data_IF_205926429255
#
_entry.id   IF_205926429255
#
_cell.length_a   1.000
_cell.length_b   1.000
_cell.length_c   1.000
_cell.angle_alpha   90.00
_cell.angle_beta   90.00
_cell.angle_gamma   90.00
#
_symmetry.space_group_name_H-M   'P 1'
#
loop_
_entity.id
_entity.type
_entity.pdbx_description
1 polymer ?
#
# COMPACT_ATOMS: atom_id res chain seq x y z
N UNK A 1 13.99 4.45 6.07
CA UNK A 1 13.22 5.13 4.64
C UNK A 1 13.92 3.67 3.35
N UNK A 2 12.76 3.24 2.52
CA UNK A 2 12.69 2.51 1.99
C UNK A 2 12.48 3.05 0.68
N UNK A 3 12.46 4.22 0.82
CA UNK A 3 12.97 5.11 -1.05
C UNK A 3 14.08 5.04 -1.77
N UNK A 4 14.37 4.17 -3.03
CA UNK A 4 15.27 3.69 -3.66
C UNK A 4 15.79 4.87 -4.35
N UNK A 5 15.33 5.80 -4.66
CA UNK A 5 15.85 6.94 -4.62
C UNK A 5 17.37 7.35 -3.66
N UNK A 6 16.30 8.10 -2.76
CA UNK A 6 16.72 8.32 -1.14
C UNK A 6 18.26 7.27 -0.71
N UNK A 7 18.02 5.71 -0.97
CA UNK A 7 18.86 5.14 -0.85
C UNK A 7 19.82 5.32 -1.61
N UNK A 8 19.87 5.15 -3.04
CA UNK A 8 20.96 5.53 -3.55
C UNK A 8 21.56 6.97 -4.00
N UNK A 9 21.52 7.66 -3.48
CA UNK A 9 21.94 8.84 -3.47
C UNK A 9 22.42 9.14 -1.88
N UNK A 10 22.05 8.15 -0.74
CA UNK A 10 23.16 7.90 0.57
C UNK A 10 24.30 7.35 0.31
N UNK A 11 24.03 6.32 -0.80
CA UNK A 11 25.51 5.69 -1.26
C UNK A 11 26.67 6.45 -1.71
N UNK A 12 25.95 7.63 -2.40
CA UNK A 12 26.66 8.87 -3.10
C UNK A 12 27.15 9.65 -2.32
N UNK A 13 26.97 9.56 -0.79
CA UNK A 13 27.33 10.35 -0.08
C UNK A 13 26.52 11.84 -0.08
N UNK A 14 25.37 11.91 -0.57
CA UNK A 14 24.14 12.50 -0.30
C UNK A 14 23.27 12.61 0.90
N UNK A 15 23.90 13.28 1.55
CA UNK A 15 22.58 13.22 2.84
C UNK A 15 21.98 14.81 3.30
N UNK A 16 21.06 14.87 1.85
CA UNK A 16 20.47 15.99 1.71
C UNK A 16 19.18 16.09 2.98
N UNK A 17 18.76 15.22 3.50
CA UNK A 17 17.54 15.04 4.55
C UNK A 17 18.30 14.84 5.92
N UNK A 18 18.56 15.27 6.34
CA UNK A 18 19.00 15.38 7.95
C UNK A 18 18.51 16.22 8.98
N UNK A 19 18.45 15.83 9.89
CA UNK A 19 17.63 16.27 11.32
C UNK A 19 18.31 17.16 12.05
N UNK A 20 18.25 18.07 12.41
CA UNK A 20 19.29 18.56 13.66
C UNK A 20 19.01 17.89 15.01
N UNK A 21 18.44 17.23 15.15
CA UNK A 21 17.78 16.38 16.65
C UNK A 21 17.13 15.16 16.14
N UNK A 22 17.15 14.53 16.63
CA UNK A 22 15.99 12.79 17.06
C UNK A 22 15.21 12.84 18.69
N UNK A 23 13.89 12.96 18.47
CA UNK A 23 13.32 12.63 19.80
C UNK A 23 12.26 11.78 19.94
N UNK A 24 12.75 11.19 20.46
CA UNK A 24 11.95 9.24 21.16
C UNK A 24 11.32 9.83 22.06
N UNK A 25 9.64 9.30 21.80
CA UNK A 25 9.04 9.76 22.71
C UNK A 25 8.09 8.34 23.04
N UNK A 26 7.70 8.85 24.02
CA UNK A 26 7.18 7.64 24.81
C UNK A 26 5.52 7.75 25.32
N UNK A 27 5.17 9.16 25.54
CA UNK A 27 3.90 9.80 25.43
C UNK A 27 2.79 10.49 24.74
N UNK A 28 1.72 10.74 24.80
CA UNK A 28 1.26 11.95 24.44
C UNK A 28 1.56 13.59 24.76
N UNK A 29 1.68 13.28 26.26
CA UNK A 29 2.33 14.28 26.73
C UNK A 29 3.77 15.08 26.13
N UNK A 30 4.74 14.18 25.71
CA UNK A 30 5.68 14.40 25.31
C UNK A 30 5.84 15.08 23.74
N UNK A 31 5.21 14.22 23.01
CA UNK A 31 4.48 14.97 21.66
C UNK A 31 4.20 16.45 22.17
N UNK A 32 3.12 16.73 22.89
CA UNK A 32 2.76 17.94 23.14
C UNK A 32 3.89 18.90 23.80
N UNK A 33 4.34 18.55 24.30
CA UNK A 33 5.44 19.51 24.92
C UNK A 33 6.62 19.93 23.54
N UNK A 34 7.25 18.84 22.76
CA UNK A 34 7.83 18.90 21.38
C UNK A 34 7.44 19.84 20.20
N UNK A 35 5.71 19.68 20.49
CA UNK A 35 5.28 20.52 19.08
C UNK A 35 5.08 21.69 19.83
N UNK A 36 4.67 22.24 21.18
CA UNK A 36 4.77 23.48 21.53
C UNK A 36 5.84 24.40 21.99
N UNK A 37 7.00 23.55 21.60
CA UNK A 37 8.55 23.97 21.99
C UNK A 37 8.99 24.61 20.50
N UNK A 38 8.63 23.25 19.51
CA UNK A 38 9.06 23.64 18.21
C UNK A 38 8.15 25.02 17.39
N UNK A 39 7.08 25.34 17.84
CA UNK A 39 5.78 26.15 17.12
C UNK A 39 6.68 27.24 17.92
N UNK A 40 7.13 27.34 19.35
CA UNK A 40 8.09 28.05 20.07
C UNK A 40 8.86 28.95 19.38
N UNK A 41 9.78 28.36 18.60
CA UNK A 41 10.92 28.39 17.91
C UNK A 41 10.87 28.21 16.45
N UNK A 42 9.84 28.57 15.78
CA UNK A 42 9.64 28.08 14.38
C UNK A 42 10.72 27.42 14.07
N UNK A 43 10.45 25.56 14.80
CA UNK A 43 11.43 24.37 14.24
C UNK A 43 10.58 23.54 13.86
N UNK A 44 10.97 23.06 12.16
CA UNK A 44 10.29 22.06 11.85
C UNK A 44 10.37 20.55 12.28
N UNK A 45 9.12 19.83 12.86
CA UNK A 45 8.92 18.76 13.18
C UNK A 45 8.35 17.89 11.72
N UNK A 46 9.13 16.58 11.86
CA UNK A 46 9.06 15.55 11.07
C UNK A 46 8.36 14.25 11.33
N UNK A 47 7.34 13.89 11.38
CA UNK A 47 6.83 12.48 12.65
C UNK A 47 7.60 11.58 11.37
N UNK A 48 7.56 10.61 12.61
CA UNK A 48 8.69 9.03 12.09
C UNK A 48 8.02 7.89 12.68
N UNK A 49 7.58 6.84 12.13
CA UNK A 49 7.75 5.29 13.12
C UNK A 49 8.13 4.56 12.43
N UNK A 50 8.29 3.47 11.34
CA UNK A 50 9.11 2.36 11.08
C UNK A 50 9.61 2.91 9.64
N UNK A 51 9.12 3.95 9.28
CA UNK A 51 9.35 4.36 8.03
C UNK A 51 9.69 3.81 6.58
N UNK A 52 8.07 2.59 6.47
CA UNK A 52 8.36 1.84 5.68
C UNK A 52 8.09 2.43 4.06
N UNK A 53 8.04 3.84 4.10
CA UNK A 53 7.46 4.71 2.91
C UNK A 53 8.51 4.40 1.86
N UNK A 54 8.20 4.37 0.61
CA UNK A 54 8.95 4.61 -0.75
C UNK A 54 8.88 5.47 -1.31
N UNK A 55 8.61 6.80 -1.01
CA UNK A 55 8.11 7.93 -1.60
C UNK A 55 8.94 8.83 -0.75
N UNK A 56 9.70 9.35 0.62
CA UNK A 56 10.15 9.94 0.83
C UNK A 56 9.57 10.97 2.55
N UNK A 57 8.14 9.81 3.03
CA UNK A 57 7.66 10.95 3.46
C UNK A 57 8.10 11.33 5.04
N UNK A 58 9.29 10.04 5.67
CA UNK A 58 9.91 10.61 6.87
C UNK A 58 11.07 11.27 7.03
N UNK A 59 11.31 11.75 5.51
CA UNK A 59 12.75 12.07 5.78
C UNK A 59 12.36 14.05 6.28
N UNK A 60 13.09 14.75 6.96
CA UNK A 60 13.34 15.83 7.26
C UNK A 60 14.18 16.92 6.08
N UNK A 61 13.56 17.21 5.26
CA UNK A 61 13.55 17.67 4.31
C UNK A 61 13.58 19.57 4.39
N UNK A 62 13.39 20.28 5.77
CA UNK A 62 13.98 21.37 6.11
C UNK A 62 14.54 21.25 7.30
N UNK A 63 15.28 20.02 8.01
CA UNK A 63 15.91 19.86 8.98
C UNK A 63 14.82 19.79 10.16
N UNK A 64 15.31 20.15 11.29
CA UNK A 64 14.50 20.57 12.57
C UNK A 64 14.20 18.57 12.99
N UNK A 65 13.33 18.91 13.97
CA UNK A 65 12.89 17.93 14.47
C UNK A 65 12.49 16.81 14.19
N UNK A 66 13.19 15.36 13.98
CA UNK A 66 12.57 14.54 13.55
C UNK A 66 11.83 13.70 15.27
N UNK A 67 10.50 13.22 15.43
CA UNK A 67 9.59 13.13 16.40
C UNK A 67 9.35 11.24 15.86
N UNK A 68 9.82 11.04 16.67
CA UNK A 68 10.26 8.91 16.70
C UNK A 68 9.35 8.88 17.59
N UNK A 69 8.12 8.16 17.04
CA UNK A 69 7.32 7.81 17.79
C UNK A 69 6.97 6.37 18.29
N UNK A 70 8.31 5.20 17.94
CA UNK A 70 8.26 4.37 17.94
C UNK A 70 8.37 3.58 19.64
N UNK A 71 8.57 4.82 19.96
CA UNK A 71 8.74 4.88 21.76
C UNK A 71 7.32 4.78 22.79
N UNK A 72 6.28 5.36 21.53
CA UNK A 72 5.42 5.73 22.33
C UNK A 72 4.76 4.00 23.18
N UNK A 73 4.24 4.04 24.70
CA UNK A 73 3.94 3.07 25.19
C UNK A 73 2.71 2.03 24.53
N UNK A 74 2.89 0.74 24.57
CA UNK A 74 1.85 0.31 23.48
C UNK A 74 0.56 0.00 24.33
N UNK A 75 -0.70 0.17 23.60
CA UNK A 75 -2.27 -0.03 24.60
C UNK A 75 -2.90 -0.92 23.40
N UNK A 76 -3.45 -1.84 23.48
CA UNK A 76 -4.44 -3.01 22.47
C UNK A 76 -5.62 -2.90 23.56
N UNK A 77 -6.67 -2.86 22.96
CA UNK A 77 -8.16 -2.96 23.43
C UNK A 77 -9.02 -3.54 22.43
N UNK A 78 -9.41 -5.23 22.45
CA UNK A 78 -10.50 -5.37 21.49
C UNK A 78 -11.86 -5.55 22.18
N UNK A 79 -12.74 -4.52 21.16
CA UNK A 79 -14.12 -4.82 21.91
C UNK A 79 -15.12 -5.62 20.71
N UNK A 80 -15.05 -7.26 21.07
CA UNK A 80 -15.61 -8.11 20.40
C UNK A 80 -17.07 -7.72 19.75
N UNK A 81 -18.15 -7.39 20.92
CA UNK A 81 -19.39 -6.75 20.87
C UNK A 81 -19.19 -6.05 19.75
N UNK A 82 -18.32 -4.72 19.81
CA UNK A 82 -18.09 -4.18 18.58
C UNK A 82 -17.90 -4.38 17.10
N UNK A 83 -16.89 -5.14 17.11
CA UNK A 83 -15.93 -5.72 16.41
C UNK A 83 -15.24 -4.72 16.04
N UNK A 84 -14.41 -4.09 17.35
CA UNK A 84 -13.10 -3.12 17.16
C UNK A 84 -12.14 -3.47 17.96
N UNK A 85 -10.76 -3.00 17.18
CA UNK A 85 -10.14 -2.90 18.62
C UNK A 85 -8.77 -1.71 17.99
N UNK A 86 -8.81 -1.09 19.49
CA UNK A 86 -8.32 0.26 19.40
C UNK A 86 -6.49 -0.01 19.93
N UNK A 87 -5.86 0.42 19.54
CA UNK A 87 -4.36 0.34 19.14
C UNK A 87 -3.63 1.85 19.31
N UNK A 88 -2.58 1.78 19.87
CA UNK A 88 -1.63 3.02 19.83
C UNK A 88 -1.02 3.03 18.77
N UNK A 89 -1.18 4.04 17.85
CA UNK A 89 -0.63 4.52 16.72
C UNK A 89 0.77 4.04 15.93
N UNK A 90 1.38 3.83 17.31
CA UNK A 90 2.93 2.93 17.15
C UNK A 90 2.90 1.25 17.63
N UNK A 91 1.79 1.13 17.34
CA UNK A 91 1.45 -1.23 16.85
C UNK A 91 2.34 -1.46 15.83
N UNK A 92 2.88 -2.57 15.50
CA UNK A 92 3.27 -2.82 14.28
C UNK A 92 2.13 -3.77 13.93
N UNK A 93 1.50 -3.47 12.23
CA UNK A 93 0.50 -3.89 11.92
C UNK A 93 0.88 -5.46 11.16
N UNK A 94 1.82 -5.87 11.54
CA UNK A 94 1.84 -7.51 11.70
C UNK A 94 1.83 -8.01 12.72
N UNK A 95 2.41 -7.40 13.95
CA UNK A 95 2.18 -8.37 15.31
C UNK A 95 0.51 -8.38 15.56
N UNK A 96 0.10 -7.28 15.39
CA UNK A 96 -1.75 -6.89 15.64
C UNK A 96 -2.01 -8.02 14.93
N UNK A 97 -2.09 -8.23 13.68
CA UNK A 97 -2.65 -9.08 12.85
C UNK A 97 -2.28 -10.72 13.61
N UNK A 98 -1.30 -10.71 13.51
CA UNK A 98 -0.47 -12.38 14.63
C UNK A 98 -1.66 -12.49 15.25
N UNK A 99 -1.59 -11.46 16.56
CA UNK A 99 -2.27 -11.62 17.92
C UNK A 99 -3.87 -11.57 17.76
N UNK A 100 -4.74 -10.98 16.63
CA UNK A 100 -5.81 -10.87 16.56
C UNK A 100 -6.29 -12.65 15.68
N UNK A 101 -5.24 -13.14 14.60
CA UNK A 101 -5.69 -14.21 14.15
C UNK A 101 -5.45 -15.52 15.17
N UNK A 102 -4.71 -15.28 16.01
CA UNK A 102 -4.66 -16.19 16.89
C UNK A 102 -5.90 -16.23 17.85
N UNK A 103 -6.56 -15.17 18.17
CA UNK A 103 -8.19 -15.07 18.50
C UNK A 103 -9.04 -15.35 17.94
N UNK A 104 -8.64 -16.01 16.73
CA UNK A 104 -9.92 -15.64 15.28
C UNK A 104 -10.55 -14.63 14.80
N UNK A 105 -9.99 -13.80 15.07
CA UNK A 105 -10.02 -12.14 14.42
C UNK A 105 -8.60 -11.95 13.32
N UNK A 106 -9.14 -11.24 12.09
CA UNK A 106 -8.50 -10.30 11.38
C UNK A 106 -9.02 -8.92 11.15
N UNK A 107 -7.59 -8.25 11.10
CA UNK A 107 -7.61 -6.76 10.20
C UNK A 107 -8.26 -6.98 9.13
N UNK A 108 -8.43 -7.66 7.78
CA UNK A 108 -8.49 -7.99 6.82
C UNK A 108 -7.38 -7.03 6.04
N UNK A 109 -6.61 -5.62 6.86
CA UNK A 109 -5.65 -5.33 5.89
C UNK A 109 -4.24 -5.60 5.90
N UNK A 110 -4.11 -6.27 4.41
CA UNK A 110 -2.34 -6.94 4.81
C UNK A 110 -1.87 -5.84 3.59
N UNK A 111 -1.37 -4.84 4.11
CA UNK A 111 -0.38 -4.14 3.21
C UNK A 111 1.14 -4.89 2.77
N UNK A 112 1.84 -4.99 1.96
CA UNK A 112 3.07 -5.70 1.49
C UNK A 112 4.04 -5.46 2.97
N UNK A 113 4.09 -4.39 3.44
CA UNK A 113 5.08 -3.95 4.17
C UNK A 113 4.17 -4.29 5.78
N UNK A 114 3.02 -4.93 6.05
CA UNK A 114 2.07 -5.31 7.35
C UNK A 114 3.54 -5.28 8.51
N UNK A 115 4.99 -6.29 8.30
CA UNK A 115 5.66 -6.46 9.49
C UNK A 115 6.43 -5.42 9.41
N UNK A 116 6.88 -4.14 8.76
CA UNK A 116 7.60 -3.30 8.99
C UNK A 116 6.89 -1.84 8.75
N UNK A 117 5.86 -1.60 8.64
CA UNK A 117 4.60 -0.80 9.58
C UNK A 117 4.28 -0.54 10.72
N UNK A 118 3.29 0.69 10.62
CA UNK A 118 2.37 0.63 12.28
C UNK A 118 1.09 1.39 11.47
N UNK A 119 0.36 1.04 12.70
CA UNK A 119 -1.01 0.93 12.06
C UNK A 119 -1.08 2.99 12.23
N UNK A 120 -0.42 3.93 13.17
CA UNK A 120 -0.47 5.07 12.65
C UNK A 120 0.39 5.43 11.41
N UNK A 121 0.79 4.62 10.63
CA UNK A 121 1.22 5.21 9.83
C UNK A 121 0.59 4.60 8.17
N UNK A 122 -0.08 3.26 8.49
CA UNK A 122 -1.32 3.17 7.86
C UNK A 122 -2.41 4.20 7.48
N UNK A 123 -2.89 4.77 8.47
CA UNK A 123 -3.71 6.25 8.33
C UNK A 123 -3.00 7.04 7.86
N UNK A 124 -1.84 7.68 8.23
CA UNK A 124 -1.19 8.85 7.72
C UNK A 124 -1.03 9.02 6.36
N UNK A 125 -0.29 7.40 5.80
CA UNK A 125 -0.68 7.45 4.17
C UNK A 125 -1.45 6.92 3.71
N UNK A 126 -2.68 6.60 4.06
CA UNK A 126 -4.27 6.61 3.09
C UNK A 126 -3.56 4.98 2.61
N UNK A 127 -2.76 3.87 3.59
CA UNK A 127 -2.26 2.40 3.13
C UNK A 127 -3.14 1.87 2.53
N UNK A 128 -3.35 0.60 1.52
CA UNK A 128 -4.57 -0.15 1.39
C UNK A 128 -3.45 -1.63 1.16
N UNK A 129 -4.33 -2.29 1.46
CA UNK A 129 -3.52 -3.87 1.96
C UNK A 129 -4.24 -4.45 0.48
N UNK A 130 -3.35 -5.74 0.21
CA UNK A 130 -4.04 -6.71 -0.75
C UNK A 130 -5.11 -7.55 -1.07
N UNK A 131 -6.38 -7.51 0.21
CA UNK A 131 -7.56 -7.94 0.67
C UNK A 131 -8.82 -6.43 0.49
N UNK A 132 -7.75 -5.69 -0.11
CA UNK A 132 -8.94 -3.85 -0.03
C UNK A 132 -10.14 -4.61 -0.53
N UNK A 133 -10.41 -4.95 -2.00
CA UNK A 133 -11.26 -5.60 -2.66
C UNK A 133 -12.57 -6.15 -1.79
N UNK A 134 -12.10 -6.70 -0.87
CA UNK A 134 -12.64 -7.31 0.27
C UNK A 134 -13.20 -6.18 1.51
N UNK A 135 -11.98 -6.13 1.66
CA UNK A 135 -12.42 -5.35 3.08
C UNK A 135 -12.29 -4.00 3.08
N UNK A 136 -11.82 -3.07 1.87
CA UNK A 136 -12.01 -1.69 2.05
C UNK A 136 -10.21 -1.28 2.18
N UNK A 137 -9.91 -0.08 1.74
CA UNK A 137 -8.40 0.54 2.70
C UNK A 137 -9.14 0.87 3.53
N UNK A 138 -7.95 1.50 4.11
CA UNK A 138 -7.76 2.22 5.79
C UNK A 138 -8.51 3.04 6.31
N UNK A 139 -8.99 4.10 5.32
CA UNK A 139 -10.07 4.87 5.62
C UNK A 139 -11.95 4.44 5.75
N UNK A 140 -11.47 2.91 5.27
CA UNK A 140 -12.97 1.80 5.61
C UNK A 140 -13.32 1.10 6.54
N UNK A 141 -11.80 1.30 7.30
CA UNK A 141 -11.48 0.32 8.31
C UNK A 141 -11.50 0.98 9.71
N UNK A 142 -10.70 2.32 9.35
CA UNK A 142 -10.63 3.02 10.36
C UNK A 142 -12.35 3.61 10.96
N UNK A 143 -12.65 3.43 12.25
CA UNK A 143 -13.61 4.14 13.25
C UNK A 143 -13.46 5.06 14.04
N UNK A 144 -12.71 5.53 14.77
CA UNK A 144 -12.26 6.24 15.32
C UNK A 144 -10.28 6.42 15.48
N UNK A 145 -9.86 7.30 15.61
CA UNK A 145 -8.87 8.20 15.89
C UNK A 145 -8.16 9.46 17.00
N UNK A 146 -6.88 9.38 17.20
CA UNK A 146 -6.87 10.46 18.47
C UNK A 146 -5.81 10.88 17.56
N UNK A 147 -5.79 12.58 17.03
CA UNK A 147 -4.76 13.26 16.37
C UNK A 147 -4.41 14.37 17.72
N UNK A 148 -2.83 14.68 17.74
CA UNK A 148 -2.29 16.09 18.62
C UNK A 148 -1.97 16.93 17.27
N UNK A 149 -2.32 17.94 17.26
CA UNK A 149 -2.04 19.41 16.37
C UNK A 149 -0.96 19.64 16.60
N UNK A 150 -0.23 20.69 15.95
CA UNK A 150 0.61 21.40 15.94
C UNK A 150 0.80 22.37 17.09
N UNK A 151 -0.52 23.24 17.26
CA UNK A 151 -1.23 23.78 18.61
C UNK A 151 -1.34 23.00 20.21
N UNK A 152 -0.25 21.69 20.23
CA UNK A 152 -0.53 20.85 21.34
C UNK A 152 -2.07 20.03 22.00
N UNK A 153 -3.18 20.44 21.02
CA UNK A 153 -4.39 20.25 21.21
C UNK A 153 -4.51 18.87 20.91
N UNK A 154 -5.56 17.70 21.53
CA UNK A 154 -5.57 16.58 21.55
C UNK A 154 -7.22 16.57 20.81
N UNK A 155 -7.53 15.70 19.55
CA UNK A 155 -8.82 15.42 19.06
C UNK A 155 -8.44 14.40 19.06
N UNK A 156 -10.37 14.13 19.59
CA UNK A 156 -10.65 12.46 19.47
C UNK A 156 -11.73 12.71 18.41
N UNK A 157 -11.45 11.99 17.27
CA UNK A 157 -12.20 11.73 15.70
C UNK A 157 -13.17 10.24 16.04
N UNK A 158 -14.64 10.44 15.80
CA UNK A 158 -14.97 9.20 15.78
C UNK A 158 -16.73 9.25 14.84
N UNK A 159 -16.64 8.24 14.20
CA UNK A 159 -18.35 8.06 13.20
C UNK A 159 -18.84 6.33 13.63
N UNK A 160 -18.44 6.23 14.24
CA UNK A 160 -18.45 4.50 14.67
C UNK A 160 -20.14 4.63 15.42
N UNK A 161 -21.74 3.78 14.74
CA UNK A 161 -21.02 3.42 13.47
C UNK A 161 -21.14 4.20 11.91
N UNK A 162 -21.72 5.39 12.28
CA UNK A 162 -21.80 6.06 11.38
C UNK A 162 -22.63 7.68 11.99
N UNK A 163 -21.66 9.25 11.40
CA UNK A 163 -22.47 10.28 11.83
C UNK A 163 -22.56 11.01 11.09
N UNK A 164 -23.91 11.48 11.38
CA UNK A 164 -24.37 12.73 10.05
C UNK A 164 -24.05 14.15 10.66
N UNK A 165 -23.66 14.31 11.50
CA UNK A 165 -23.58 15.62 12.81
C UNK A 165 -22.18 16.88 12.15
N UNK A 166 -22.53 16.88 10.66
CA UNK A 166 -21.44 17.85 10.11
C UNK A 166 -20.55 17.30 9.04
N UNK A 167 -19.56 17.78 8.38
CA UNK A 167 -18.40 17.11 7.46
C UNK A 167 -17.43 15.87 8.74
N UNK A 168 -17.54 14.96 7.55
CA UNK A 168 -16.55 13.96 8.38
C UNK A 168 -14.76 14.26 7.97
N UNK A 169 -14.31 14.81 9.71
CA UNK A 169 -13.64 15.68 10.30
C UNK A 169 -12.11 14.88 9.87
N UNK A 170 -12.56 13.38 10.24
CA UNK A 170 -11.28 12.21 9.86
C UNK A 170 -10.98 12.46 8.78
N UNK A 171 -11.37 12.59 7.49
CA UNK A 171 -11.21 12.93 6.49
C UNK A 171 -9.81 13.57 6.37
N UNK A 172 -9.88 14.43 6.68
CA UNK A 172 -9.10 15.39 6.98
C UNK A 172 -7.27 15.22 7.43
N UNK A 173 -7.49 14.27 7.99
CA UNK A 173 -6.08 13.55 8.92
C UNK A 173 -5.58 12.30 7.94
N UNK A 174 -6.58 11.50 7.91
CA UNK A 174 -6.38 10.34 7.01
C UNK A 174 -5.58 10.51 5.61
N UNK A 175 -4.18 10.09 5.25
CA UNK A 175 -3.49 10.38 4.33
C UNK A 175 -2.81 11.83 4.31
N UNK A 176 -2.94 12.37 5.45
CA UNK A 176 -2.42 13.60 5.71
C UNK A 176 -0.50 13.51 6.31
N UNK A 177 0.08 12.75 5.84
CA UNK A 177 1.52 12.41 5.93
C UNK A 177 2.06 12.88 6.91
N UNK A 178 1.37 12.86 8.05
CA UNK A 178 1.69 13.63 9.47
C UNK A 178 1.77 15.42 9.23
N UNK A 179 1.50 16.38 8.29
CA UNK A 179 1.46 17.44 8.05
C UNK A 179 0.32 18.14 8.84
N UNK A 180 -0.83 17.81 9.53
CA UNK A 180 -1.36 18.07 10.06
C UNK A 180 -1.70 17.91 11.20
N UNK A 181 -0.81 17.07 12.05
CA UNK A 181 -0.81 16.62 13.23
C UNK A 181 -0.46 14.98 13.23
N UNK A 182 -0.05 14.59 14.72
CA UNK A 182 0.58 13.24 15.17
C UNK A 182 -0.52 12.46 15.41
N UNK A 183 -0.76 11.17 14.73
CA UNK A 183 -1.75 10.30 14.79
C UNK A 183 -1.01 10.03 16.25
N UNK A 184 -2.17 9.18 17.24
CA UNK A 184 -1.40 8.99 18.73
C UNK A 184 -2.63 7.37 19.03
N UNK A 185 -3.39 6.92 18.66
CA UNK A 185 -4.16 5.96 19.31
C UNK A 185 -5.28 6.04 17.58
N UNK A 186 -5.30 4.28 16.84
CA UNK A 186 -6.30 4.17 16.04
C UNK A 186 -7.41 3.08 16.38
N UNK A 187 -8.36 3.30 15.79
CA UNK A 187 -9.93 2.36 16.31
C UNK A 187 -9.83 1.69 14.90
N UNK A 188 -9.47 0.32 14.60
CA UNK A 188 -9.69 -0.22 13.58
C UNK A 188 -11.22 -1.00 13.98
N UNK A 189 -11.54 -1.59 12.44
CA UNK A 189 -13.25 -2.96 12.42
C UNK A 189 -11.91 -4.14 12.44
N UNK A 190 -12.89 -4.84 13.20
CA UNK A 190 -12.06 -6.56 12.88
C UNK A 190 -13.28 -7.57 12.32
N UNK A 191 -12.84 -8.25 11.74
CA UNK A 191 -13.55 -9.34 11.57
C UNK A 191 -13.24 -10.65 11.66
N UNK A 192 -14.10 -11.77 11.78
CA UNK A 192 -14.13 -12.99 12.06
C UNK A 192 -13.10 -14.08 10.86
N UNK A 193 -12.35 -14.30 11.34
CA UNK A 193 -11.65 -15.71 10.24
C UNK A 193 -12.77 -16.28 9.07
N UNK A 194 -12.51 -16.32 8.27
CA UNK A 194 -13.47 -17.20 7.20
C UNK A 194 -13.13 -18.43 7.88
N UNK A 195 -14.45 -19.20 7.54
CA UNK A 195 -14.87 -20.68 7.87
C UNK A 195 -13.70 -21.64 6.19
N UNK A 196 -14.01 -20.69 5.12
CA UNK A 196 -13.59 -20.99 3.78
C UNK A 196 -12.75 -20.06 3.00
N UNK A 197 -11.45 -20.39 2.13
CA UNK A 197 -11.26 -19.54 1.55
C UNK A 197 -10.57 -20.51 0.27
N UNK A 198 -11.30 -20.20 -0.47
CA UNK A 198 -10.97 -21.36 -1.94
C UNK A 198 -9.90 -20.02 -3.09
N UNK A 199 -8.90 -20.93 -3.66
CA UNK A 199 -7.55 -20.04 -4.43
C UNK A 199 -7.80 -20.74 -6.19
N UNK A 200 -7.29 -19.71 -6.74
CA UNK A 200 -7.07 -20.27 -7.63
C UNK A 200 -6.28 -19.52 -8.64
N UNK A 201 -5.37 -19.90 -9.77
CA UNK A 201 -4.91 -19.36 -11.00
C UNK A 201 -5.26 -19.33 -12.38
N UNK A 202 -5.16 -18.23 -12.80
CA UNK A 202 -6.22 -18.17 -13.69
C UNK A 202 -5.05 -17.34 -15.11
N UNK A 203 -4.75 -18.01 -16.23
CA UNK A 203 -4.31 -17.62 -17.22
C UNK A 203 -5.17 -17.33 -18.47
N UNK A 204 -4.72 -15.94 -18.83
CA UNK A 204 -5.55 -15.51 -19.90
C UNK A 204 -4.91 -15.41 -21.08
N UNK A 205 -6.06 -14.60 -22.20
CA UNK A 205 -5.74 -14.54 -23.67
C UNK A 205 -4.86 -12.79 -23.93
N UNK A 206 -5.09 -12.11 -22.69
CA UNK A 206 -4.54 -10.35 -22.74
C UNK A 206 -4.68 -9.74 -21.59
N UNK A 207 -3.91 -8.81 -21.07
CA UNK A 207 -4.16 -8.00 -20.08
C UNK A 207 -5.89 -7.39 -20.30
N UNK A 208 -5.81 -7.07 -21.49
CA UNK A 208 -7.20 -6.32 -22.04
C UNK A 208 -8.34 -7.17 -21.23
N UNK A 209 -8.16 -8.54 -21.51
CA UNK A 209 -9.13 -9.30 -21.35
C UNK A 209 -9.40 -9.42 -19.70
N UNK A 210 -8.35 -9.97 -18.71
CA UNK A 210 -8.08 -9.54 -17.42
C UNK A 210 -8.74 -8.35 -16.45
N UNK A 211 -8.50 -7.14 -17.76
CA UNK A 211 -9.18 -5.73 -17.10
C UNK A 211 -10.69 -5.89 -16.92
N UNK A 212 -11.23 -6.42 -18.57
CA UNK A 212 -12.20 -6.99 -18.73
C UNK A 212 -13.33 -7.73 -17.34
N UNK A 213 -12.68 -8.70 -17.32
CA UNK A 213 -12.60 -9.36 -15.76
C UNK A 213 -13.00 -8.95 -14.56
N UNK A 214 -12.24 -8.11 -14.44
CA UNK A 214 -11.84 -7.33 -13.31
C UNK A 214 -13.16 -6.16 -13.20
N UNK A 215 -13.52 -5.63 -14.54
CA UNK A 215 -14.47 -4.85 -14.38
C UNK A 215 -15.98 -5.31 -14.79
N UNK A 216 -16.18 -6.58 -14.93
CA UNK A 216 -17.53 -7.24 -15.20
C UNK A 216 -17.85 -7.96 -13.92
N UNK A 217 -16.68 -8.74 -12.81
CA UNK A 217 -16.50 -8.98 -11.75
C UNK A 217 -17.60 -7.70 -10.73
N UNK A 218 -16.87 -6.71 -10.57
CA UNK A 218 -17.18 -5.58 -9.65
C UNK A 218 -18.58 -5.01 -10.23
N UNK A 219 -19.32 -4.63 -11.95
CA UNK A 219 -20.18 -4.61 -11.69
C UNK A 219 -21.47 -5.71 -11.54
N UNK A 220 -21.46 -7.46 -11.71
CA UNK A 220 -21.85 -8.23 -11.04
C UNK A 220 -22.09 -8.19 -9.31
N UNK A 221 -21.14 -7.22 -8.86
CA UNK A 221 -21.00 -7.23 -6.94
C UNK A 221 -20.00 -8.45 -6.18
N UNK A 222 -19.86 -8.94 -7.02
CA UNK A 222 -18.32 -9.80 -6.40
C UNK A 222 -17.39 -9.41 -5.96
N UNK A 223 -17.05 -9.78 -4.27
CA UNK A 223 -16.11 -9.21 -4.15
C UNK A 223 -15.22 -10.29 -3.03
N UNK A 224 -14.30 -10.76 -4.36
CA UNK A 224 -13.28 -11.94 -4.09
C UNK A 224 -12.34 -10.86 -3.16
N UNK A 225 -11.78 -11.48 -1.84
CA UNK A 225 -10.64 -11.33 -0.86
C UNK A 225 -9.30 -11.04 -1.42
N UNK A 226 -9.41 -11.77 -2.09
CA UNK A 226 -7.60 -11.64 -3.58
C UNK A 226 -8.07 -11.70 -4.98
N UNK A 227 -7.71 -10.30 -5.67
CA UNK A 227 -7.81 -10.21 -7.15
C UNK A 227 -6.84 -9.56 -7.74
N UNK A 228 -5.52 -10.31 -7.80
CA UNK A 228 -4.46 -9.61 -9.02
C UNK A 228 -4.21 -10.30 -10.13
N UNK A 229 -4.17 -9.27 -11.00
CA UNK A 229 -3.76 -9.53 -12.71
C UNK A 229 -2.29 -9.03 -12.78
N UNK A 230 -1.76 -10.12 -13.26
CA UNK A 230 -0.03 -9.73 -13.63
C UNK A 230 0.08 -9.61 -14.94
N UNK A 231 0.48 -8.75 -15.86
CA UNK A 231 1.12 -8.73 -17.04
C UNK A 231 2.31 -10.26 -17.45
N UNK A 232 2.13 -10.65 -18.38
CA UNK A 232 3.35 -11.87 -19.04
C UNK A 232 4.82 -11.29 -18.54
N UNK A 233 4.77 -10.39 -18.11
CA UNK A 233 6.44 -10.33 -17.19
C UNK A 233 6.43 -10.40 -15.89
N UNK A 234 5.70 -9.67 -15.16
CA UNK A 234 5.37 -10.43 -13.60
C UNK A 234 4.94 -11.64 -13.60
N UNK A 235 4.16 -12.05 -14.25
CA UNK A 235 3.46 -13.62 -14.04
C UNK A 235 4.90 -14.74 -14.11
N UNK A 236 5.45 -14.30 -15.30
CA UNK A 236 6.79 -15.34 -14.44
C UNK A 236 7.47 -15.46 -13.29
N UNK A 237 7.76 -14.57 -12.94
CA UNK A 237 8.05 -13.79 -11.18
C UNK A 237 7.38 -14.18 -10.02
N UNK A 238 5.73 -14.03 -10.46
CA UNK A 238 4.60 -14.25 -10.00
C UNK A 238 4.22 -16.20 -10.01
N UNK A 239 4.37 -16.74 -10.69
CA UNK A 239 4.82 -18.13 -10.88
C UNK A 239 5.99 -18.97 -10.65
N UNK A 240 6.65 -18.38 -10.32
CA UNK A 240 8.20 -18.60 -10.64
C UNK A 240 8.14 -19.83 -11.67
N UNK A 241 7.67 -18.88 -12.76
CA UNK A 241 8.09 -20.02 -14.14
C UNK A 241 8.53 -18.79 -15.35
N UNK A 242 9.77 -19.22 -15.62
CA UNK A 242 10.28 -18.49 -16.42
C UNK A 242 9.53 -18.60 -18.01
N UNK A 243 8.87 -20.00 -18.67
CA UNK A 243 8.11 -20.33 -19.48
C UNK A 243 6.82 -19.47 -19.75
N UNK A 244 6.30 -18.91 -18.87
CA UNK A 244 4.90 -17.84 -18.79
C UNK A 244 4.88 -17.44 -19.93
N UNK A 245 4.04 -17.35 -20.55
CA UNK A 245 3.54 -16.46 -21.99
C UNK A 245 2.49 -15.56 -22.17
N UNK A 246 2.01 -15.87 -20.85
CA UNK A 246 0.79 -15.08 -20.76
C UNK A 246 0.25 -14.43 -19.59
N UNK A 247 -0.48 -13.13 -19.39
CA UNK A 247 -1.16 -12.66 -18.24
C UNK A 247 -1.63 -13.55 -16.83
N UNK A 248 -1.35 -13.67 -16.22
CA UNK A 248 -2.01 -14.66 -14.88
C UNK A 248 -2.78 -13.62 -13.99
N UNK A 249 -3.85 -14.08 -13.46
CA UNK A 249 -4.53 -13.37 -12.67
C UNK A 249 -5.12 -14.79 -11.32
N UNK A 250 -4.70 -13.60 -10.07
CA UNK A 250 -4.77 -14.60 -8.65
C UNK A 250 -5.96 -14.45 -8.18
N UNK A 251 -6.96 -15.08 -8.09
CA UNK A 251 -8.26 -15.25 -7.30
C UNK A 251 -8.30 -15.66 -5.79
N UNK A 252 -9.09 -15.54 -5.36
CA UNK A 252 -9.52 -16.21 -4.13
C UNK A 252 -11.00 -15.55 -3.39
N UNK A 253 -11.53 -16.38 -2.69
CA UNK A 253 -12.98 -16.47 -2.86
C UNK A 253 -12.85 -16.57 -1.22
N UNK A 254 -14.22 -16.27 -0.05
CA UNK A 254 -14.04 -16.47 1.19
C UNK A 254 -15.31 -16.42 1.85
N UNK A 255 -15.51 -17.09 3.02
CA UNK A 255 -16.75 -16.52 3.82
C UNK A 255 -17.20 -17.95 4.30
N UNK A 256 -18.63 -17.91 5.03
CA UNK A 256 -18.94 -19.18 5.15
C UNK A 256 -18.90 -20.18 3.39
N UNK A 257 -18.69 -21.28 3.90
CA UNK A 257 -18.84 -22.42 3.18
C UNK A 257 -19.20 -22.39 1.80
N UNK A 258 -20.77 -21.97 1.75
CA UNK A 258 -22.11 -21.74 0.26
C UNK A 258 -21.31 -20.79 -0.25
N UNK A 259 -21.06 -19.87 0.42
CA UNK A 259 -20.76 -18.30 0.37
C UNK A 259 -19.73 -18.44 -0.99
N UNK A 260 -18.52 -19.10 -0.20
CA UNK A 260 -17.27 -18.91 -0.72
C UNK A 260 -17.35 -19.44 -1.83
N UNK A 261 -17.99 -20.73 -2.36
CA UNK A 261 -18.08 -21.47 -3.67
C UNK A 261 -19.37 -20.57 -4.27
N UNK A 262 -19.87 -20.63 -4.23
CA UNK A 262 -20.91 -19.40 -5.11
C UNK A 262 -20.31 -18.48 -5.84
N UNK A 263 -19.38 -17.98 -5.32
CA UNK A 263 -18.82 -16.39 -5.69
C UNK A 263 -17.68 -17.22 -6.42
N UNK A 264 -16.97 -18.40 -5.81
CA UNK A 264 -16.15 -18.62 -7.17
C UNK A 264 -16.29 -19.38 -8.15
N UNK A 265 -17.52 -20.12 -8.46
CA UNK A 265 -18.24 -20.30 -9.70
C UNK A 265 -18.94 -19.14 -10.68
N UNK A 266 -19.49 -18.34 -9.66
CA UNK A 266 -19.48 -16.78 -10.56
C UNK A 266 -18.35 -16.34 -11.10
N UNK A 267 -17.40 -15.91 -10.37
CA UNK A 267 -16.23 -15.38 -10.96
C UNK A 267 -16.17 -16.15 -12.10
N UNK A 268 -15.97 -17.79 -12.20
CA UNK A 268 -15.37 -18.54 -13.20
C UNK A 268 -16.27 -18.30 -14.41
N UNK A 269 -17.37 -18.44 -14.29
CA UNK A 269 -18.47 -17.85 -15.47
C UNK A 269 -18.11 -16.72 -15.96
N UNK A 270 -17.73 -15.41 -15.16
CA UNK A 270 -16.91 -14.61 -16.06
C UNK A 270 -15.49 -14.62 -16.81
N UNK A 271 -14.64 -15.55 -16.13
CA UNK A 271 -13.47 -15.40 -16.80
C UNK A 271 -13.61 -16.42 -18.08
N UNK A 272 -14.68 -17.48 -17.98
CA UNK A 272 -14.62 -18.53 -19.08
C UNK A 272 -15.62 -17.43 -20.58
N UNK A 273 -16.28 -16.74 -20.05
CA UNK A 273 -16.85 -15.59 -21.33
C UNK A 273 -15.96 -15.26 -22.09
N UNK A 274 -14.76 -14.81 -21.22
CA UNK A 274 -13.45 -13.95 -21.70
C UNK A 274 -12.04 -15.03 -22.38
N UNK A 275 -12.57 -16.11 -22.03
CA UNK A 275 -11.56 -17.06 -22.82
C UNK A 275 -10.25 -17.15 -21.57
N UNK A 276 -10.39 -17.04 -20.24
CA UNK A 276 -9.79 -17.56 -19.48
C UNK A 276 -9.93 -18.78 -18.50
N UNK A 277 -9.14 -19.58 -18.11
CA UNK A 277 -9.15 -20.81 -17.82
C UNK A 277 -8.17 -20.82 -16.68
N UNK A 278 -8.65 -21.87 -16.05
CA UNK A 278 -7.90 -22.23 -14.16
C UNK A 278 -6.93 -23.25 -15.21
N UNK A 279 -5.64 -22.76 -13.74
CA UNK A 279 -4.18 -23.60 -14.21
C UNK A 279 -4.01 -24.67 -12.60
N UNK A 280 -4.99 -23.92 -11.57
CA UNK A 280 -4.73 -24.23 -10.49
C UNK A 280 -4.17 -23.56 -9.37
N UNK A 281 -4.69 -23.78 -8.20
CA UNK A 281 -4.41 -22.98 -6.78
C UNK A 281 -3.18 -22.98 -6.38
N UNK A 282 -2.03 -23.92 -6.94
CA UNK A 282 -0.78 -24.09 -6.83
C UNK A 282 0.32 -22.31 -6.71
N UNK A 283 0.01 -22.23 -7.78
CA UNK A 283 0.58 -20.06 -8.20
C UNK A 283 0.13 -19.88 -7.17
N UNK A 284 -0.59 -19.17 -6.69
CA UNK A 284 -1.68 -18.40 -5.77
C UNK A 284 -1.05 -18.80 -4.11
N UNK A 285 -1.00 -19.83 -4.21
CA UNK A 285 -0.61 -20.46 -2.96
C UNK A 285 0.90 -20.36 -2.66
N UNK A 286 1.39 -20.61 -3.45
CA UNK A 286 2.93 -20.12 -3.49
C UNK A 286 3.64 -18.61 -3.56
N UNK A 287 2.45 -17.55 -4.18
CA UNK A 287 3.23 -16.49 -3.70
C UNK A 287 1.89 -16.01 -2.14
N UNK A 288 1.37 -16.60 -1.67
CA UNK A 288 0.81 -16.43 -0.39
C UNK A 288 1.75 -16.74 0.56
N UNK A 289 2.62 -17.63 0.62
CA UNK A 289 3.55 -17.71 1.53
C UNK A 289 4.89 -16.42 1.27
N UNK A 290 4.83 -15.91 0.14
CA UNK A 290 6.61 -15.15 0.23
C UNK A 290 6.34 -13.92 -0.09
N UNK A 291 4.22 -13.44 -0.37
CA UNK A 291 4.34 -11.79 -0.32
C UNK A 291 4.96 -10.55 0.27
N UNK A 292 5.61 -11.12 1.33
CA UNK A 292 6.26 -10.63 2.19
C UNK A 292 7.90 -10.24 2.21
N UNK A 293 8.49 -11.05 1.06
CA UNK A 293 9.85 -11.51 0.85
C UNK A 293 10.15 -10.60 -0.31
N UNK A 294 11.58 -9.32 0.17
CA UNK A 294 11.24 -8.89 -0.53
C UNK A 294 13.38 -8.50 -0.93
N UNK A 295 13.41 -9.60 -0.76
CA UNK A 295 14.88 -9.73 -0.67
C UNK A 295 15.75 -10.00 -1.83
N UNK A 296 14.98 -10.49 -3.34
CA UNK A 296 15.53 -9.75 -4.73
C UNK A 296 15.61 -8.57 -4.70
N UNK A 297 14.62 -7.72 -4.55
CA UNK A 297 14.50 -6.21 -4.66
C UNK A 297 15.64 -5.60 -3.89
N UNK A 298 16.07 -5.86 -2.76
CA UNK A 298 17.00 -5.50 -1.56
C UNK A 298 18.36 -5.72 -2.19
N UNK A 299 18.40 -6.64 -2.78
CA UNK A 299 19.80 -7.69 -3.22
C UNK A 299 20.28 -6.48 -4.49
N UNK A 300 19.23 -6.31 -5.21
CA UNK A 300 19.42 -5.49 -6.72
C UNK A 300 19.49 -3.98 -6.39
N UNK A 301 19.01 -3.53 -5.37
CA UNK A 301 19.14 -2.19 -4.56
C UNK A 301 20.62 -2.05 -4.13
N UNK A 302 20.67 -3.12 -3.50
CA UNK A 302 22.15 -2.95 -2.60
C UNK A 302 23.36 -3.05 -3.64
N UNK A 303 23.05 -3.35 -4.85
CA UNK A 303 24.14 -3.92 -6.11
C UNK A 303 25.07 -2.86 -6.59
N UNK A 304 26.24 -2.75 -6.94
CA UNK A 304 26.76 -1.28 -7.76
C UNK A 304 25.81 -1.06 -9.10
N UNK A 305 25.31 -0.07 -9.20
CA UNK A 305 24.37 0.47 -10.55
C UNK A 305 22.80 0.14 -10.49
N UNK A 306 22.74 -0.99 -9.54
CA UNK A 306 21.24 -1.67 -9.80
C UNK A 306 20.20 -0.58 -9.33
N UNK A 307 19.11 -1.00 -9.72
CA UNK A 307 17.86 -0.37 -9.86
C UNK A 307 16.64 -1.27 -9.57
N UNK A 308 15.73 -0.76 -8.34
CA UNK A 308 14.39 -1.14 -8.38
C UNK A 308 13.96 0.05 -7.72
N UNK A 309 12.33 0.04 -8.78
CA UNK A 309 11.40 0.97 -8.36
C UNK A 309 10.00 0.54 -8.58
N UNK A 310 9.16 1.13 -7.85
CA UNK A 310 7.63 0.97 -7.89
C UNK A 310 6.88 2.04 -8.01
N UNK A 311 6.57 1.95 -8.89
CA UNK A 311 5.16 3.02 -9.31
C UNK A 311 3.87 2.87 -9.07
N UNK A 312 2.77 3.14 -8.26
CA UNK A 312 2.09 2.56 -8.02
C UNK A 312 0.89 3.66 -8.69
N UNK A 313 -0.38 3.84 -9.25
CA UNK A 313 -1.16 4.65 -9.92
C UNK A 313 -2.38 3.91 -9.98
N UNK A 314 -3.89 5.08 -9.94
CA UNK A 314 -4.82 4.71 -10.04
C UNK A 314 -5.80 5.42 -11.23
N UNK A 315 -6.55 4.37 -12.10
CA UNK A 315 -7.83 5.03 -13.19
C UNK A 315 -9.30 4.29 -13.00
N UNK A 316 -9.92 4.83 -14.04
CA UNK A 316 -11.36 4.40 -14.26
C UNK A 316 -10.95 3.34 -15.25
N UNK A 317 -11.94 2.48 -15.59
CA UNK A 317 -12.00 1.41 -16.69
C UNK A 317 -11.81 1.74 -17.79
N UNK A 318 -12.65 2.89 -17.71
CA UNK A 318 -12.66 3.66 -19.27
C UNK A 318 -11.04 4.05 -19.82
N UNK A 319 -9.86 4.74 -19.21
CA UNK A 319 -8.94 4.85 -18.97
C UNK A 319 -7.55 4.18 -18.37
N UNK A 320 -7.65 2.85 -17.81
CA UNK A 320 -6.14 2.15 -17.37
C UNK A 320 -6.51 1.11 -18.27
N UNK A 321 -6.40 0.63 -19.39
CA UNK A 321 -5.69 -0.14 -20.62
C UNK A 321 -4.70 0.92 -21.16
N UNK A 322 -5.23 2.17 -21.80
CA UNK A 322 -4.76 2.89 -22.63
C UNK A 322 -3.32 3.49 -21.89
N UNK A 323 -3.58 3.89 -20.11
CA UNK A 323 -2.61 4.16 -19.41
C UNK A 323 -1.35 3.03 -19.20
N UNK A 324 -1.76 2.15 -19.31
CA UNK A 324 -0.82 0.34 -19.03
C UNK A 324 -0.43 0.64 -20.12
N UNK A 325 -0.84 0.65 -21.47
CA UNK A 325 0.10 0.53 -22.89
C UNK A 325 0.80 1.33 -23.03
N UNK A 326 0.49 3.00 -22.79
CA UNK A 326 1.70 4.12 -23.14
C UNK A 326 2.67 3.56 -21.69
N UNK A 327 1.96 3.49 -20.54
CA UNK A 327 3.92 4.12 -19.70
C UNK A 327 4.32 2.56 -19.85
N UNK A 328 3.61 0.91 -20.53
CA UNK A 328 5.09 0.10 -21.00
C UNK A 328 5.46 0.41 -22.03
N UNK A 329 5.21 1.29 -22.94
CA UNK A 329 5.89 1.51 -23.84
C UNK A 329 6.46 2.72 -24.01
N UNK A 330 6.32 3.70 -22.88
CA UNK A 330 7.42 4.82 -22.16
C UNK A 330 8.68 3.97 -21.36
N UNK A 331 8.27 3.50 -20.37
CA UNK A 331 8.99 2.57 -19.70
C UNK A 331 10.26 1.45 -19.97
N UNK A 332 9.91 0.84 -21.03
CA UNK A 332 10.24 -0.13 -21.66
C UNK A 332 11.77 0.06 -21.98
N UNK A 333 12.29 1.25 -22.36
CA UNK A 333 13.83 1.43 -22.66
C UNK A 333 14.32 2.57 -21.66
N UNK A 334 13.91 2.35 -20.68
CA UNK A 334 14.16 2.98 -19.81
C UNK A 334 14.46 1.92 -18.66
N UNK A 335 13.98 0.49 -18.03
CA UNK A 335 14.33 -0.39 -17.34
C UNK A 335 14.61 -1.98 -18.13
N UNK A 336 16.05 -2.84 -17.54
CA UNK A 336 16.03 -4.06 -18.13
C UNK A 336 14.79 -4.92 -18.32
N UNK A 337 13.69 -4.47 -16.74
CA UNK A 337 12.47 -5.39 -16.67
C UNK A 337 11.64 -4.59 -16.70
N UNK A 338 10.40 -4.12 -17.04
CA UNK A 338 8.78 -3.52 -16.62
C UNK A 338 8.01 -4.47 -16.42
N UNK A 339 7.83 -4.70 -15.04
CA UNK A 339 6.70 -5.85 -14.69
C UNK A 339 5.43 -4.95 -14.30
N UNK A 340 3.98 -5.47 -14.62
CA UNK A 340 2.67 -4.38 -14.28
C UNK A 340 1.51 -5.09 -13.50
N UNK A 341 1.44 -5.21 -12.25
CA UNK A 341 0.32 -5.83 -12.19
C UNK A 341 -1.08 -4.51 -11.27
N UNK A 342 -2.38 -5.06 -11.84
CA UNK A 342 -3.14 -4.82 -11.50
C UNK A 342 -4.14 -5.13 -9.63
N UNK A 343 -4.48 -4.79 -9.33
CA UNK A 343 -4.97 -4.93 -7.54
C UNK A 343 -6.02 -3.96 -7.03
N UNK A 344 -6.47 -3.87 -5.99
CA UNK A 344 -7.16 -2.85 -5.37
C UNK A 344 -8.61 -2.53 -6.31
N UNK A 345 -9.36 -3.09 -6.69
CA UNK A 345 -10.21 -3.31 -8.10
C UNK A 345 -11.91 -2.33 -6.99
N UNK A 346 -11.96 -1.32 -7.61
CA UNK A 346 -13.43 -0.91 -7.34
C UNK A 346 -14.43 -0.73 -8.60
N UNK A 347 -15.71 -0.15 -8.25
CA UNK A 347 -16.87 -0.10 -8.81
C UNK A 347 -16.39 0.73 -10.50
N UNK A 348 -15.58 1.28 -9.94
CA UNK A 348 -15.20 2.78 -11.16
C UNK A 348 -13.76 2.38 -11.98
N UNK A 349 -12.82 1.59 -11.61
CA UNK A 349 -11.38 1.56 -11.77
C UNK A 349 -10.76 0.79 -10.80
N UNK A 350 -9.48 0.93 -11.07
CA UNK A 350 -8.58 -0.27 -10.21
C UNK A 350 -7.49 0.41 -10.26
N UNK A 351 -6.52 -0.13 -9.07
CA UNK A 351 -4.83 0.57 -9.45
C UNK A 351 -4.04 -0.29 -10.06
N UNK A 352 -2.92 0.44 -10.64
CA UNK A 352 -2.11 -0.59 -11.65
C UNK A 352 -0.70 -0.13 -10.84
N UNK A 353 0.42 -1.18 -10.65
CA UNK A 353 1.90 -0.91 -10.37
C UNK A 353 2.23 -1.05 -11.74
N UNK A 354 3.69 0.06 -11.59
CA UNK A 354 4.89 -0.18 -12.79
C UNK A 354 6.08 -0.77 -11.82
N UNK A 355 6.24 -1.78 -11.87
CA UNK A 355 7.84 -2.36 -11.29
C UNK A 355 8.84 -2.38 -12.27
N UNK A 356 9.67 -1.67 -11.98
CA UNK A 356 10.94 -1.29 -12.83
C UNK A 356 12.14 -2.04 -12.30
N UNK A 357 13.06 -2.87 -12.87
CA UNK A 357 14.00 -3.48 -12.35
C UNK A 357 14.89 -3.26 -13.61
N UNK A 358 16.63 -2.45 -12.93
CA UNK A 358 17.50 -2.49 -13.89
C UNK A 358 18.74 -2.31 -13.58
N UNK A 359 19.65 -1.93 -13.88
CA UNK A 359 21.49 -1.94 -13.86
C UNK A 359 22.04 -0.95 -14.65
N UNK A 360 22.68 -0.26 -13.76
CA UNK A 360 23.39 1.20 -14.64
C UNK A 360 24.40 0.60 -14.84
N UNK A 361 25.68 1.57 -15.00
CA UNK A 361 27.67 1.49 -14.77
C UNK A 361 28.01 2.05 -13.39
N UNK A 362 27.15 3.04 -13.21
CA UNK A 362 27.20 3.60 -11.34
C UNK A 362 26.09 3.71 -10.92
N UNK A 363 26.11 3.96 -9.72
CA UNK A 363 25.25 4.30 -8.61
C UNK A 363 24.57 5.96 -8.82
N UNK A 364 25.79 6.79 -9.20
CA UNK A 364 24.80 7.89 -9.96
C UNK A 364 24.13 7.65 -11.23
N UNK A 365 24.80 7.23 -12.21
CA UNK A 365 23.73 6.81 -13.37
C UNK A 365 22.24 6.15 -12.95
N UNK A 366 22.24 4.86 -12.18
CA UNK A 366 21.18 4.47 -11.55
C UNK A 366 19.93 6.09 -10.43
N UNK A 367 20.66 7.05 -10.33
CA UNK A 367 19.94 8.10 -9.87
C UNK A 367 19.73 9.04 -10.75
N UNK A 368 20.02 8.75 -11.48
CA UNK A 368 19.63 10.07 -13.08
C UNK A 368 18.24 8.90 -13.71
N UNK A 369 18.44 7.80 -13.70
CA UNK A 369 17.48 7.02 -14.41
C UNK A 369 16.39 7.09 -13.45
N UNK A 370 16.29 6.49 -12.36
CA UNK A 370 15.35 7.03 -11.00
C UNK A 370 14.58 8.15 -11.75
N UNK A 371 15.37 9.26 -11.36
CA UNK A 371 14.69 10.74 -11.59
C UNK A 371 13.76 10.70 -13.22
N UNK A 372 14.37 10.02 -13.75
CA UNK A 372 13.68 10.28 -15.34
C UNK A 372 12.90 9.37 -15.00
N UNK A 373 12.61 8.33 -14.84
CA UNK A 373 11.86 7.21 -14.69
C UNK A 373 10.74 8.00 -13.76
N UNK A 374 11.01 8.62 -13.07
CA UNK A 374 9.35 9.20 -12.22
C UNK A 374 8.81 10.82 -12.77
N UNK A 375 9.91 11.74 -13.56
CA UNK A 375 9.36 12.78 -13.83
C UNK A 375 8.65 12.24 -15.65
N UNK A 376 9.01 10.95 -16.50
CA UNK A 376 8.59 10.71 -17.27
C UNK A 376 6.97 10.30 -16.96
N UNK A 377 7.13 8.92 -15.89
CA UNK A 377 5.73 8.25 -15.51
C UNK A 377 4.76 9.36 -15.11
N UNK A 378 5.19 10.76 -14.16
CA UNK A 378 4.07 11.29 -13.99
C UNK A 378 3.77 12.06 -15.04
N UNK A 379 4.60 12.69 -16.25
CA UNK A 379 3.88 13.15 -17.28
C UNK A 379 2.74 12.68 -18.16
N UNK A 380 2.97 11.24 -18.47
CA UNK A 380 1.98 10.48 -18.94
C UNK A 380 1.08 9.74 -17.85
N UNK A 381 1.09 10.20 -16.88
CA UNK A 381 -0.20 9.86 -15.91
C UNK A 381 -0.84 11.04 -16.33
N UNK A 382 -0.22 12.59 -15.74
CA UNK A 382 -1.20 13.60 -15.69
C UNK A 382 -1.80 13.70 -17.87
N UNK A 383 -0.69 13.63 -18.53
CA UNK A 383 -1.49 13.46 -20.07
C UNK A 383 -2.90 12.46 -20.39
N UNK A 384 -2.84 11.22 -19.01
CA UNK A 384 -4.31 10.35 -18.91
C UNK A 384 -5.04 10.68 -18.44
N UNK A 385 -4.81 11.87 -17.47
CA UNK A 385 -5.78 12.22 -16.24
C UNK A 385 -5.77 10.88 -15.30
N UNK A 386 -4.88 10.74 -14.80
CA UNK A 386 -4.75 9.27 -13.99
C UNK A 386 -4.62 9.67 -12.63
N UNK A 387 -4.65 9.23 -11.31
CA UNK A 387 -4.42 9.56 -10.37
C UNK A 387 -2.87 9.18 -10.04
N UNK A 388 -2.01 10.03 -9.65
CA UNK A 388 -0.73 9.91 -9.74
C UNK A 388 -0.16 9.35 -8.49
N UNK A 389 -1.12 8.83 -7.08
CA UNK A 389 -0.90 7.82 -6.35
C UNK A 389 -2.19 6.84 -6.08
N UNK A 390 -2.09 5.74 -5.77
CA UNK A 390 -3.11 5.15 -5.47
C UNK A 390 -3.27 4.86 -3.73
N UNK A 391 -1.58 4.42 -3.20
CA UNK A 391 -1.87 4.45 -1.46
C UNK A 391 -0.34 4.73 -0.76
N UNK A 392 0.79 5.34 -2.01
CA UNK A 392 1.96 5.18 -1.47
C UNK A 392 1.95 6.85 -0.78
N UNK A 393 1.01 7.60 -1.36
CA UNK A 393 1.09 8.95 -0.71
C UNK A 393 1.78 9.97 -2.02
N UNK A 394 1.77 11.04 -1.76
CA UNK A 394 2.59 11.97 -2.20
C UNK A 394 4.15 12.13 -2.14
N UNK A 395 4.39 12.38 -0.66
CA UNK A 395 5.84 12.46 -0.50
C UNK A 395 6.60 13.73 -1.32
N UNK A 396 7.96 13.09 -1.81
CA UNK A 396 8.87 13.76 -2.55
C UNK A 396 9.08 13.09 -4.07
N UNK A 397 8.10 12.77 -4.52
CA UNK A 397 8.29 12.14 -5.65
C UNK A 397 6.79 12.48 -6.87
N UNK A 398 5.77 13.19 -5.97
CA UNK A 398 4.41 13.33 -7.02
C UNK A 398 4.25 14.87 -6.60
#
# INVERSE_FOLDING_TARGET
DTWPLATKRSRLGCHDYQADLVVKVTDEKQIQQVLALATANDTPVTPRALASSVTGQPLPTRGGIVLDVTGMTQHREINITNLTVEVSASYNGGQLEDELQQMGWTLGHSPQSLYQSTVGGWLSTLATGQFSSYYGGIEELVTAYTVILATGEKLRLKASPRAAMGPDLRQLFIGAEGTLGIVTSVQLKIFPLPQTRLYDSLELPSIDAGLEIMREQAMAGLRPFLLRLYDTNEARHAMQNPLQDKPVMFLGTQGVDAVAHAEMDAFMAIVHRHGGKSIGSEGVLKWMERRFDFSTVEKLLDSHGGFAETIEIAHTWDGISGLYHALHEMLTPLADEVLSHFSHVYPQGTSMYMILLGRESSDREAVEKLRTIWRETMRVCLEHHAELSHHHGGGLVR
#
